data_IF_579197025541
#
_entry.id   IF_579197025541
#
_cell.length_a   1.000
_cell.length_b   1.000
_cell.length_c   1.000
_cell.angle_alpha   90.00
_cell.angle_beta   90.00
_cell.angle_gamma   90.00
#
_symmetry.space_group_name_H-M   'P 1'
#
loop_
_entity.id
_entity.type
_entity.pdbx_description
1 polymer ?
#
# COMPACT_ATOMS: atom_id res chain seq x y z
N UNK A 1 -10.07 7.82 51.69
CA UNK A 1 -9.94 7.75 49.90
C UNK A 1 -8.96 9.23 49.78
N UNK A 2 -7.96 8.67 49.47
CA UNK A 2 -7.00 9.94 49.52
C UNK A 2 -7.34 11.14 48.75
N UNK A 3 -7.27 12.15 48.93
CA UNK A 3 -7.29 13.44 47.89
C UNK A 3 -6.60 13.15 46.22
N UNK A 4 -5.44 12.35 46.45
CA UNK A 4 -4.69 11.91 45.20
C UNK A 4 -5.12 10.93 44.39
N UNK A 5 -5.70 9.86 44.71
CA UNK A 5 -6.22 8.69 43.95
C UNK A 5 -7.36 9.22 42.84
N UNK A 6 -8.56 10.33 44.07
CA UNK A 6 -9.52 10.29 42.99
C UNK A 6 -9.51 11.85 41.97
N UNK A 7 -8.19 12.55 42.39
CA UNK A 7 -7.25 13.31 41.37
C UNK A 7 -7.00 12.75 39.98
N UNK A 8 -5.86 11.70 40.06
CA UNK A 8 -5.69 11.03 39.28
C UNK A 8 -6.33 10.19 38.23
N UNK A 9 -7.59 9.40 39.19
CA UNK A 9 -8.74 8.85 38.73
C UNK A 9 -9.35 10.04 37.81
N UNK A 10 -9.69 11.78 37.93
CA UNK A 10 -10.41 12.16 37.06
C UNK A 10 -8.74 12.82 35.99
N UNK A 11 -8.28 12.71 36.14
CA UNK A 11 -7.00 13.27 35.41
C UNK A 11 -7.08 12.32 33.99
N UNK A 12 -6.41 11.07 34.47
CA UNK A 12 -6.82 9.61 33.26
C UNK A 12 -8.37 10.07 32.63
N UNK A 13 -9.19 9.84 32.98
CA UNK A 13 -10.49 10.06 32.35
C UNK A 13 -10.60 11.49 31.57
N UNK A 14 -10.12 12.69 32.23
CA UNK A 14 -9.89 13.82 31.08
C UNK A 14 -8.95 13.39 30.38
N UNK A 15 -7.85 12.61 30.22
CA UNK A 15 -7.14 12.94 29.14
C UNK A 15 -7.84 11.58 28.12
N UNK A 16 -8.32 10.35 28.59
CA UNK A 16 -9.35 9.46 27.16
C UNK A 16 -10.51 10.47 26.77
N UNK A 17 -10.48 10.93 27.35
CA UNK A 17 -11.70 11.66 27.01
C UNK A 17 -11.54 12.89 25.99
N UNK A 18 -10.27 13.68 26.26
CA UNK A 18 -9.47 14.62 25.19
C UNK A 18 -9.08 13.79 23.94
N UNK A 19 -8.53 12.39 24.48
CA UNK A 19 -8.25 11.80 22.97
C UNK A 19 -8.87 11.76 22.47
N UNK A 20 -10.22 10.18 22.60
CA UNK A 20 -11.37 10.15 22.25
C UNK A 20 -12.05 11.26 21.32
N UNK A 21 -12.24 12.80 22.03
CA UNK A 21 -12.56 13.65 20.84
C UNK A 21 -11.71 14.41 19.75
N UNK A 22 -10.50 14.28 20.16
CA UNK A 22 -9.33 14.68 19.23
C UNK A 22 -9.46 13.69 17.99
N UNK A 23 -9.41 12.23 18.23
CA UNK A 23 -9.61 11.39 17.38
C UNK A 23 -10.92 11.50 16.12
N UNK A 24 -12.23 11.80 17.38
CA UNK A 24 -13.23 11.99 16.60
C UNK A 24 -13.81 13.22 15.50
N UNK A 25 -12.61 14.45 15.97
CA UNK A 25 -12.88 15.54 15.67
C UNK A 25 -11.45 15.29 14.13
N UNK A 26 -10.31 14.67 14.32
CA UNK A 26 -9.89 14.38 12.77
C UNK A 26 -10.24 13.35 11.92
N UNK A 27 -11.44 12.48 12.50
CA UNK A 27 -12.22 11.72 11.50
C UNK A 27 -13.59 12.88 11.11
N UNK A 28 -14.21 13.52 11.85
CA UNK A 28 -14.43 14.50 10.95
C UNK A 28 -14.01 15.85 10.05
N UNK A 29 -12.95 15.51 10.13
CA UNK A 29 -11.98 16.94 9.62
C UNK A 29 -11.75 15.90 8.09
N UNK A 30 -11.32 14.65 8.40
CA UNK A 30 -10.99 13.93 7.09
C UNK A 30 -12.11 13.23 6.41
N UNK A 31 -13.25 14.00 6.51
CA UNK A 31 -14.56 13.75 5.53
C UNK A 31 -14.52 12.27 5.11
N UNK A 32 -14.12 11.35 5.69
CA UNK A 32 -14.78 9.84 5.70
C UNK A 32 -16.36 9.28 6.14
N UNK A 33 -16.76 9.44 4.71
CA UNK A 33 -18.28 9.11 5.39
C UNK A 33 -18.70 7.77 5.64
N UNK A 34 -17.69 6.98 6.19
CA UNK A 34 -17.89 5.53 6.62
C UNK A 34 -18.35 5.58 8.22
N UNK A 35 -19.12 4.30 9.00
CA UNK A 35 -19.95 4.55 10.38
C UNK A 35 -18.50 3.38 11.51
N UNK A 36 -17.35 2.98 10.66
CA UNK A 36 -16.71 2.53 10.98
C UNK A 36 -15.29 3.15 11.88
N UNK A 37 -14.88 4.46 11.74
CA UNK A 37 -13.92 5.40 12.35
C UNK A 37 -14.69 5.96 13.87
N UNK A 38 -15.92 6.15 13.93
CA UNK A 38 -16.50 6.51 14.75
C UNK A 38 -16.43 5.66 16.24
N UNK A 39 -16.01 4.35 15.81
CA UNK A 39 -16.40 3.30 16.65
C UNK A 39 -15.34 3.17 17.96
N UNK A 40 -13.95 3.31 17.20
CA UNK A 40 -12.75 3.43 17.91
C UNK A 40 -13.19 4.66 18.78
N UNK A 41 -13.60 6.06 18.17
CA UNK A 41 -13.00 7.45 19.50
C UNK A 41 -14.15 7.12 20.25
N UNK A 42 -15.59 6.27 19.76
CA UNK A 42 -17.22 6.42 20.93
C UNK A 42 -16.47 5.60 21.62
N UNK A 43 -15.63 4.52 21.96
CA UNK A 43 -15.40 3.38 22.57
C UNK A 43 -14.57 3.99 23.62
N UNK A 44 -13.60 5.00 23.48
CA UNK A 44 -12.47 6.02 24.34
C UNK A 44 -13.57 7.04 25.01
N UNK A 45 -14.17 7.99 24.10
CA UNK A 45 -15.23 8.39 25.31
C UNK A 45 -16.05 7.69 26.31
N UNK A 46 -16.81 6.58 25.58
CA UNK A 46 -17.54 5.71 26.61
C UNK A 46 -17.27 5.45 28.17
N UNK A 47 -15.79 4.64 27.74
CA UNK A 47 -14.90 4.54 28.53
C UNK A 47 -14.33 5.35 29.23
N UNK A 48 -13.94 6.50 28.77
CA UNK A 48 -13.76 7.32 29.75
C UNK A 48 -14.87 8.56 30.59
N UNK A 49 -16.18 8.50 30.17
CA UNK A 49 -17.49 8.36 30.72
C UNK A 49 -17.81 7.99 31.57
N UNK A 50 -17.03 6.65 31.66
CA UNK A 50 -17.44 5.76 32.20
C UNK A 50 -16.96 5.58 33.58
N UNK A 51 -15.28 6.28 33.64
CA UNK A 51 -14.45 6.62 34.51
C UNK A 51 -14.85 7.84 35.33
N UNK A 52 -15.15 9.08 34.29
CA UNK A 52 -15.80 10.38 34.93
C UNK A 52 -16.90 10.39 35.73
N UNK A 53 -17.96 9.13 35.60
CA UNK A 53 -19.47 9.47 35.78
C UNK A 53 -19.93 7.86 36.19
N UNK A 54 -19.95 7.63 37.36
CA UNK A 54 -20.91 6.14 38.39
C UNK A 54 -21.94 6.36 37.56
N UNK A 55 -22.53 5.32 36.47
CA UNK A 55 -23.96 4.80 36.13
C UNK A 55 -24.26 4.75 35.22
N UNK A 56 -23.47 4.70 33.77
CA UNK A 56 -22.91 4.19 32.54
C UNK A 56 -23.83 2.71 32.29
N UNK A 57 -23.71 1.69 33.10
CA UNK A 57 -23.88 0.48 32.95
C UNK A 57 -25.07 -0.27 32.49
N UNK A 58 -25.82 0.85 32.34
CA UNK A 58 -27.54 -0.08 32.20
C UNK A 58 -27.52 0.45 30.99
N UNK A 59 -26.99 1.34 29.92
CA UNK A 59 -27.17 1.80 28.78
C UNK A 59 -26.75 0.72 27.41
N UNK A 60 -25.92 -0.98 27.55
CA UNK A 60 -25.66 -1.74 27.07
C UNK A 60 -26.32 -2.84 26.63
N UNK A 61 -27.04 -2.68 24.93
CA UNK A 61 -27.61 -4.68 25.21
C UNK A 61 -26.35 -5.24 24.82
N UNK A 62 -26.03 -6.60 24.84
CA UNK A 62 -24.71 -7.50 24.18
C UNK A 62 -25.61 -7.65 22.78
N UNK A 63 -26.42 -7.73 22.23
CA UNK A 63 -26.71 -7.71 20.43
C UNK A 63 -26.39 -6.27 19.80
N UNK A 64 -25.88 -5.53 20.32
CA UNK A 64 -24.67 -4.30 19.36
C UNK A 64 -23.37 -4.58 19.16
N UNK A 65 -23.19 -5.35 20.24
CA UNK A 65 -21.43 -5.41 20.16
C UNK A 65 -21.30 -6.95 19.36
N UNK A 66 -22.54 -8.05 19.25
CA UNK A 66 -21.92 -9.00 18.83
C UNK A 66 -22.41 -8.72 17.20
N UNK A 67 -22.75 -7.69 16.79
CA UNK A 67 -23.42 -7.28 15.22
C UNK A 67 -22.16 -6.53 14.94
N UNK A 68 -20.84 -6.12 15.55
CA UNK A 68 -20.16 -5.29 15.52
C UNK A 68 -18.45 -6.75 14.87
N UNK A 69 -18.90 -7.47 15.34
CA UNK A 69 -18.09 -8.95 15.19
C UNK A 69 -18.16 -9.82 14.30
N UNK A 70 -19.22 -9.16 13.42
CA UNK A 70 -19.75 -10.35 12.44
C UNK A 70 -18.57 -10.55 11.39
N UNK A 71 -17.63 -11.23 10.74
CA UNK A 71 -16.70 -11.21 10.18
C UNK A 71 -17.17 -11.38 8.58
N UNK A 72 -17.15 -10.37 7.62
CA UNK A 72 -17.27 -10.76 6.42
C UNK A 72 -16.09 -11.25 5.59
N UNK A 73 -15.56 -12.19 4.99
CA UNK A 73 -14.96 -13.21 4.15
C UNK A 73 -14.51 -12.55 3.65
N UNK A 74 -13.05 -11.75 3.37
CA UNK A 74 -12.17 -11.35 2.37
C UNK A 74 -10.84 -10.60 3.03
N UNK A 75 -10.71 -11.22 4.55
CA UNK A 75 -9.55 -10.42 5.30
C UNK A 75 -8.74 -11.87 5.82
N UNK A 76 -8.32 -12.67 4.70
CA UNK A 76 -7.36 -13.90 5.15
C UNK A 76 -6.56 -13.81 6.42
N UNK A 77 -5.29 -12.97 5.99
CA UNK A 77 -4.29 -12.78 6.62
C UNK A 77 -4.59 -11.66 7.58
N UNK A 78 -4.71 -10.70 7.17
CA UNK A 78 -4.82 -9.42 7.51
C UNK A 78 -5.96 -9.90 9.20
N UNK A 79 -6.71 -10.72 8.77
CA UNK A 79 -8.15 -10.54 9.65
C UNK A 79 -7.23 -11.75 10.87
N UNK A 80 -6.04 -12.64 10.54
CA UNK A 80 -5.83 -13.34 11.89
C UNK A 80 -4.83 -12.53 12.22
N UNK A 81 -3.72 -11.46 11.70
CA UNK A 81 -2.67 -11.12 12.36
C UNK A 81 -3.67 -10.13 13.50
N UNK A 82 -4.75 -9.12 12.80
CA UNK A 82 -5.41 -8.09 13.54
C UNK A 82 -6.04 -8.85 14.65
N UNK A 83 -6.45 -10.01 14.88
CA UNK A 83 -6.83 -10.91 15.96
C UNK A 83 -5.38 -11.45 16.70
N UNK A 84 -4.52 -11.82 16.40
CA UNK A 84 -3.07 -11.57 17.45
C UNK A 84 -2.39 -10.42 17.71
N UNK A 85 -2.91 -9.71 17.65
CA UNK A 85 -2.60 -8.52 17.97
C UNK A 85 -3.28 -8.08 19.18
N UNK A 86 -5.00 -8.16 18.82
CA UNK A 86 -5.95 -8.45 20.00
C UNK A 86 -5.87 -9.31 21.07
N UNK A 87 -5.75 -10.46 21.23
CA UNK A 87 -5.30 -11.21 22.09
C UNK A 87 -3.83 -10.64 22.83
N UNK A 88 -2.68 -10.20 21.92
CA UNK A 88 -1.70 -9.48 22.42
C UNK A 88 -2.00 -8.17 23.40
N UNK A 89 -3.08 -7.34 23.35
CA UNK A 89 -3.60 -6.12 23.87
C UNK A 89 -4.23 -6.92 24.85
N UNK A 90 -4.69 -7.79 25.32
CA UNK A 90 -5.67 -8.17 26.70
C UNK A 90 -4.42 -8.63 27.39
N UNK A 91 -3.52 -9.04 27.60
CA UNK A 91 -2.13 -8.98 28.62
C UNK A 91 -2.02 -7.50 28.95
N UNK A 92 -2.29 -6.44 28.20
CA UNK A 92 -2.12 -5.36 28.49
C UNK A 92 -3.58 -4.60 28.79
N UNK A 93 -4.35 -5.19 28.48
CA UNK A 93 -5.60 -4.59 29.28
C UNK A 93 -5.94 -4.79 30.69
N UNK A 94 -5.67 -6.52 30.97
CA UNK A 94 -5.55 -6.97 32.04
C UNK A 94 -5.22 -6.30 33.36
N UNK A 95 -4.01 -6.20 33.61
CA UNK A 95 -3.31 -5.40 34.51
C UNK A 95 -3.66 -3.94 34.83
N UNK A 96 -3.98 -3.42 33.40
CA UNK A 96 -4.79 -2.04 34.11
C UNK A 96 -5.98 -2.02 34.65
N UNK A 97 -6.88 -2.87 34.33
CA UNK A 97 -8.28 -3.47 34.92
C UNK A 97 -7.74 -3.57 36.72
N UNK A 98 -6.52 -4.60 36.33
CA UNK A 98 -6.84 -5.14 37.92
C UNK A 98 -5.83 -3.44 38.88
N UNK A 99 -5.06 -3.17 38.09
CA UNK A 99 -4.37 -1.54 39.15
C UNK A 99 -5.51 -0.87 39.29
N UNK A 100 -6.54 -0.47 38.62
CA UNK A 100 -7.86 0.41 38.69
C UNK A 100 -8.34 -0.34 39.72
N UNK A 101 -8.93 -1.22 39.52
CA UNK A 101 -9.96 -1.68 40.11
C UNK A 101 -9.64 -2.36 42.04
N UNK A 102 -8.47 -3.29 42.02
CA UNK A 102 -7.93 -4.30 43.03
C UNK A 102 -7.12 -3.04 44.09
N UNK A 103 -6.82 -1.78 43.45
CA UNK A 103 -5.71 -0.93 44.27
C UNK A 103 -4.50 -1.59 44.32
N UNK A 104 -3.97 -2.35 43.22
CA UNK A 104 -2.86 -2.66 43.14
C UNK A 104 -1.94 -1.43 43.83
N UNK A 105 -0.64 -1.81 44.04
CA UNK A 105 0.47 -0.49 44.63
C UNK A 105 1.55 -0.89 43.63
N UNK A 106 0.93 0.50 42.65
CA UNK A 106 1.75 0.06 41.79
C UNK A 106 2.51 1.57 41.16
N UNK A 107 3.86 1.16 41.20
CA UNK A 107 4.61 2.69 41.56
C UNK A 107 4.77 3.02 40.18
N UNK A 108 4.69 4.49 39.44
CA UNK A 108 5.13 5.39 38.60
C UNK A 108 5.31 4.50 37.05
N UNK A 109 6.33 3.88 37.35
CA UNK A 109 6.97 3.13 36.50
C UNK A 109 6.23 2.13 36.04
N UNK A 110 5.54 1.31 36.80
CA UNK A 110 4.71 0.13 36.37
C UNK A 110 3.02 0.72 35.72
N UNK A 111 2.70 1.71 35.80
CA UNK A 111 1.51 2.54 35.34
C UNK A 111 2.05 2.43 33.85
N UNK A 112 3.71 3.68 33.32
CA UNK A 112 4.25 3.67 32.24
C UNK A 112 3.97 2.49 31.63
N UNK A 113 4.34 1.29 32.34
CA UNK A 113 5.00 0.16 31.35
C UNK A 113 3.22 -0.36 31.14
N UNK A 114 2.28 -0.11 32.10
CA UNK A 114 1.16 -0.96 31.32
C UNK A 114 0.12 -0.10 30.84
N UNK A 115 0.33 0.96 30.89
CA UNK A 115 -0.57 2.03 29.95
C UNK A 115 0.63 1.79 28.53
N UNK A 116 1.95 2.09 28.37
CA UNK A 116 2.55 1.40 27.12
C UNK A 116 1.96 0.51 26.53
N UNK A 117 2.25 -0.49 26.87
CA UNK A 117 1.48 -2.03 26.44
C UNK A 117 0.36 -2.27 26.17
N UNK A 118 -1.00 -1.69 26.64
CA UNK A 118 -2.20 -1.43 26.35
C UNK A 118 -2.11 -0.65 25.36
N UNK A 119 -1.20 0.36 25.10
CA UNK A 119 -1.81 1.18 24.14
C UNK A 119 -0.92 1.22 22.63
N UNK A 120 0.29 0.37 22.86
CA UNK A 120 0.92 -0.06 22.00
C UNK A 120 0.38 -0.98 20.80
N UNK A 121 -0.04 -1.80 21.32
CA UNK A 121 -0.84 -2.81 20.51
C UNK A 121 -2.15 -2.18 19.79
N UNK A 122 -2.67 -1.61 20.14
CA UNK A 122 -3.82 -0.32 19.76
C UNK A 122 -3.26 0.31 18.78
N UNK A 123 -2.09 1.06 19.01
CA UNK A 123 -1.60 2.18 18.19
C UNK A 123 -1.08 1.41 16.49
N UNK A 124 -0.59 -0.23 17.02
CA UNK A 124 -0.30 -0.58 15.83
C UNK A 124 -1.54 -1.31 15.08
N UNK A 125 -2.35 -2.06 15.73
CA UNK A 125 -3.86 -1.85 15.36
C UNK A 125 -4.47 -0.79 13.91
N UNK A 126 -4.04 0.25 14.88
CA UNK A 126 -4.84 1.35 13.99
C UNK A 126 -4.09 1.84 12.77
N UNK A 127 -2.54 2.05 13.06
CA UNK A 127 -1.83 2.13 11.75
C UNK A 127 -1.94 0.85 10.73
N UNK A 128 -2.31 -0.07 10.84
CA UNK A 128 -3.02 -1.28 9.86
C UNK A 128 -3.83 -1.48 9.46
N UNK A 129 -5.15 -0.99 10.20
CA UNK A 129 -6.43 -0.96 9.41
C UNK A 129 -6.50 0.51 8.56
N UNK A 130 -5.89 1.72 9.39
CA UNK A 130 -6.15 2.78 8.59
C UNK A 130 -5.05 3.56 7.47
N UNK A 131 -3.74 2.63 7.54
CA UNK A 131 -2.84 3.06 7.39
C UNK A 131 -1.90 4.59 7.98
N UNK A 132 -0.63 4.53 8.11
CA UNK A 132 -0.33 5.83 8.26
C UNK A 132 -0.24 6.98 7.32
N UNK A 133 -1.16 8.22 7.59
CA UNK A 133 -1.22 9.07 7.02
C UNK A 133 -0.01 9.82 6.39
N UNK A 134 0.34 9.00 4.88
CA UNK A 134 1.79 9.74 4.52
C UNK A 134 1.81 11.08 4.55
N UNK A 135 2.83 12.47 5.03
CA UNK A 135 2.61 13.32 4.76
C UNK A 135 3.23 13.99 3.18
N UNK A 136 2.98 15.13 3.13
CA UNK A 136 2.80 15.37 1.63
C UNK A 136 4.23 15.78 1.40
N UNK A 137 5.39 15.97 2.43
CA UNK A 137 6.57 15.66 2.50
C UNK A 137 7.15 14.36 1.68
N UNK A 138 6.57 14.00 2.81
CA UNK A 138 7.36 12.17 2.05
C UNK A 138 6.73 11.47 0.68
N UNK A 139 5.56 12.16 0.29
CA UNK A 139 4.89 11.52 -0.85
C UNK A 139 5.66 12.68 -1.99
N UNK A 140 5.96 14.09 -1.84
CA UNK A 140 7.31 14.61 -2.93
C UNK A 140 8.83 14.13 -2.73
N UNK A 141 9.24 13.55 -1.59
CA UNK A 141 10.40 12.70 -1.55
C UNK A 141 10.00 11.33 -2.62
N UNK A 142 8.75 10.62 -2.33
CA UNK A 142 9.11 9.44 -3.50
C UNK A 142 9.24 9.53 -4.30
N UNK A 143 8.03 10.94 -4.52
CA UNK A 143 8.04 10.87 -6.34
C UNK A 143 9.71 10.63 -6.94
N UNK A 144 10.18 12.40 -6.15
CA UNK A 144 11.82 12.78 -6.46
C UNK A 144 12.90 11.44 -6.75
N UNK A 145 12.56 10.30 -5.96
CA UNK A 145 13.13 8.59 -5.77
C UNK A 145 12.68 7.94 -6.92
N UNK A 146 11.61 8.32 -7.81
CA UNK A 146 10.71 7.07 -8.52
C UNK A 146 11.67 7.18 -10.14
N UNK A 147 11.97 5.91 -10.81
CA UNK A 147 12.85 6.14 -11.87
C UNK A 147 11.75 6.67 -12.65
N UNK A 148 12.78 7.62 -14.14
CA UNK A 148 11.84 8.36 -15.07
C UNK A 148 13.10 8.23 -16.51
N UNK A 149 11.67 8.34 -17.49
CA UNK A 149 12.25 7.65 -18.89
C UNK A 149 12.69 8.85 -19.58
N UNK A 150 13.49 9.33 -20.25
CA UNK A 150 13.82 10.36 -21.10
C UNK A 150 14.35 9.08 -22.61
N UNK A 151 14.51 10.26 -23.63
CA UNK A 151 14.54 10.19 -24.86
C UNK A 151 14.77 11.41 -25.95
N UNK A 152 15.86 10.79 -26.54
CA UNK A 152 16.87 11.79 -26.94
C UNK A 152 17.12 11.40 -28.75
N UNK A 153 17.67 12.07 -29.50
CA UNK A 153 18.26 11.28 -31.11
C UNK A 153 19.26 10.47 -30.59
N UNK A 154 20.18 10.01 -29.86
CA UNK A 154 20.65 8.85 -29.09
C UNK A 154 20.28 7.79 -29.00
N UNK A 155 19.37 7.76 -27.54
CA UNK A 155 18.73 6.96 -27.44
C UNK A 155 17.62 7.04 -26.11
N UNK A 156 17.31 6.19 -25.25
CA UNK A 156 16.42 5.81 -24.01
C UNK A 156 17.57 6.70 -23.02
N UNK A 157 16.99 7.11 -21.87
CA UNK A 157 17.75 7.20 -20.79
C UNK A 157 16.86 7.04 -19.13
N UNK A 158 17.42 6.36 -18.66
CA UNK A 158 16.43 5.78 -17.40
C UNK A 158 17.20 6.34 -16.02
N UNK A 159 16.83 7.31 -15.94
CA UNK A 159 17.43 7.46 -14.37
C UNK A 159 16.65 6.84 -13.42
N UNK A 160 17.83 6.49 -12.93
CA UNK A 160 17.88 5.84 -11.47
C UNK A 160 18.00 6.20 -10.18
N UNK A 161 16.70 7.16 -9.48
CA UNK A 161 17.59 8.07 -8.53
C UNK A 161 17.61 7.50 -7.25
N UNK A 162 17.19 6.11 -6.97
CA UNK A 162 17.33 5.49 -5.75
C UNK A 162 18.79 5.06 -5.58
N UNK A 163 19.23 4.66 -6.78
CA UNK A 163 20.55 4.10 -6.81
C UNK A 163 21.44 4.70 -7.30
N UNK A 164 21.10 6.15 -7.27
CA UNK A 164 22.40 7.19 -7.98
C UNK A 164 23.13 6.91 -9.15
N UNK A 165 22.19 6.63 -9.88
CA UNK A 165 23.06 6.19 -11.53
C UNK A 165 21.34 6.66 -12.55
N UNK A 166 22.29 6.62 -13.82
CA UNK A 166 21.24 6.58 -15.15
C UNK A 166 21.90 5.16 -16.05
N UNK A 167 20.78 4.86 -16.63
CA UNK A 167 20.96 3.72 -18.08
C UNK A 167 20.75 4.50 -19.24
N UNK A 168 21.50 4.01 -19.49
CA UNK A 168 21.53 4.30 -21.65
C UNK A 168 21.67 3.64 -22.51
N UNK A 169 20.61 3.59 -22.92
CA UNK A 169 20.28 2.52 -24.23
C UNK A 169 20.08 3.05 -25.31
N UNK A 170 21.29 2.67 -26.56
CA UNK A 170 20.96 3.43 -27.86
C UNK A 170 20.28 2.93 -28.29
N UNK A 171 19.92 3.90 -29.50
CA UNK A 171 18.44 3.66 -30.57
C UNK A 171 19.10 2.01 -31.07
N UNK A 172 20.20 2.31 -31.64
CA UNK A 172 21.13 0.91 -32.41
C UNK A 172 21.07 -0.39 -31.70
N UNK A 173 21.16 -0.02 -30.01
CA UNK A 173 21.01 -1.18 -29.63
C UNK A 173 19.86 -1.95 -28.88
N UNK A 174 18.68 -1.48 -29.68
CA UNK A 174 17.58 -2.13 -29.11
C UNK A 174 17.02 -3.01 -30.55
N UNK A 175 17.37 -3.93 -30.16
CA UNK A 175 16.39 -5.36 -31.01
C UNK A 175 15.13 -5.50 -30.98
N UNK A 176 14.37 -5.46 -29.58
CA UNK A 176 12.84 -5.67 -29.66
C UNK A 176 12.49 -4.61 -28.50
N UNK A 177 11.58 -4.09 -28.42
CA UNK A 177 10.56 -3.63 -27.24
C UNK A 177 9.29 -4.58 -26.92
N UNK A 178 8.43 -4.96 -25.98
CA UNK A 178 7.82 -5.78 -26.05
C UNK A 178 6.76 -5.43 -24.75
N UNK A 179 5.53 -5.13 -24.53
CA UNK A 179 5.33 -4.84 -23.33
C UNK A 179 4.63 -5.89 -22.97
N UNK A 180 3.96 -5.89 -21.86
CA UNK A 180 3.73 -7.19 -20.81
C UNK A 180 2.84 -6.56 -19.68
N UNK A 181 1.60 -7.17 -19.40
CA UNK A 181 0.55 -6.55 -18.53
C UNK A 181 0.05 -8.34 -18.06
N UNK A 182 -0.10 -8.78 -16.79
CA UNK A 182 -0.56 -9.84 -16.74
C UNK A 182 -0.56 -9.61 -15.04
N UNK A 183 -1.80 -10.55 -14.79
CA UNK A 183 -1.63 -10.74 -12.88
C UNK A 183 -0.84 -12.03 -12.33
N UNK A 184 0.08 -11.96 -11.77
CA UNK A 184 0.97 -13.11 -11.09
C UNK A 184 -0.16 -14.15 -10.71
N UNK A 185 -0.19 -15.66 -10.98
CA UNK A 185 -1.47 -16.69 -10.26
C UNK A 185 -0.63 -16.87 -9.35
N UNK A 186 -0.33 -16.90 -8.69
CA UNK A 186 0.18 -16.68 -6.83
C UNK A 186 -0.78 -16.14 -6.02
N UNK A 187 -0.81 -15.06 -6.13
CA UNK A 187 -1.82 -13.90 -5.28
C UNK A 187 -2.89 -13.24 -6.01
N UNK A 188 -3.48 -13.21 -7.05
CA UNK A 188 -4.15 -12.38 -7.55
C UNK A 188 -4.50 -10.72 -7.33
N UNK A 189 -3.44 -10.67 -6.59
CA UNK A 189 -3.14 -9.02 -6.01
C UNK A 189 -2.49 -8.55 -6.77
N UNK A 190 -0.97 -9.15 -7.20
CA UNK A 190 -0.10 -8.56 -8.01
C UNK A 190 -0.21 -7.98 -9.10
N UNK A 191 -0.34 -7.07 -9.65
CA UNK A 191 -0.58 -6.58 -11.22
C UNK A 191 0.37 -5.90 -11.68
N UNK A 192 0.86 -6.68 -12.64
CA UNK A 192 2.73 -6.80 -13.68
C UNK A 192 2.17 -5.98 -14.63
N UNK A 193 2.54 -4.79 -14.91
CA UNK A 193 3.00 -3.98 -16.10
C UNK A 193 3.99 -3.69 -16.08
N UNK A 194 4.86 -3.41 -17.61
CA UNK A 194 6.02 -2.50 -17.99
C UNK A 194 6.32 -3.16 -19.38
N UNK A 195 7.66 -2.43 -19.73
CA UNK A 195 7.94 -2.74 -21.15
C UNK A 195 9.14 -3.47 -21.12
N UNK A 196 9.71 -4.73 -21.40
CA UNK A 196 10.81 -5.14 -22.12
C UNK A 196 11.43 -4.39 -23.16
N UNK A 197 13.17 -3.87 -22.70
CA UNK A 197 13.70 -3.94 -24.00
C UNK A 197 14.23 -5.30 -23.93
N UNK A 198 14.94 -5.50 -25.52
CA UNK A 198 15.66 -6.56 -25.28
C UNK A 198 17.24 -5.97 -26.36
N UNK A 199 17.88 -5.81 -26.04
CA UNK A 199 18.98 -5.37 -26.32
C UNK A 199 20.19 -6.31 -26.77
N UNK A 200 20.95 -5.59 -28.07
CA UNK A 200 22.15 -6.28 -28.74
C UNK A 200 23.37 -6.49 -28.09
N UNK A 201 23.26 -5.01 -27.08
CA UNK A 201 24.29 -4.92 -26.16
C UNK A 201 24.18 -4.51 -24.96
N UNK A 202 25.13 -4.57 -24.39
CA UNK A 202 25.17 -4.22 -22.67
C UNK A 202 25.06 -2.78 -22.20
N UNK A 203 23.56 -2.66 -21.13
CA UNK A 203 23.54 -0.85 -22.00
C UNK A 203 24.67 -0.10 -21.05
N UNK A 204 25.08 1.53 -21.17
CA UNK A 204 25.61 2.06 -20.65
C UNK A 204 25.03 2.53 -19.11
N UNK A 205 25.63 1.91 -17.91
CA UNK A 205 25.50 2.84 -16.83
C UNK A 205 26.49 4.14 -15.93
N UNK A 206 25.84 5.14 -16.04
CA UNK A 206 26.39 6.34 -15.31
C UNK A 206 26.09 6.69 -14.20
N UNK A 207 27.68 6.67 -13.42
CA UNK A 207 26.97 6.60 -11.82
C UNK A 207 26.75 8.54 -11.61
N UNK A 208 26.04 8.88 -10.83
CA UNK A 208 26.42 10.82 -10.28
C UNK A 208 27.42 10.72 -9.37
N UNK A 209 28.12 11.89 -9.56
CA UNK A 209 29.03 12.11 -8.58
C UNK A 209 28.45 11.95 -6.73
N UNK A 210 27.46 12.54 -6.45
CA UNK A 210 27.42 12.38 -5.36
C UNK A 210 26.46 11.21 -4.96
N UNK A 211 26.96 9.75 -4.67
CA UNK A 211 26.42 8.75 -3.96
C UNK A 211 26.09 8.44 -2.88
N UNK A 212 24.90 8.10 -2.67
CA UNK A 212 24.82 7.54 -1.45
C UNK A 212 25.64 6.53 -0.55
N UNK A 213 25.91 6.57 0.61
CA UNK A 213 27.09 5.85 1.57
C UNK A 213 26.79 4.02 0.47
N UNK A 214 25.69 3.78 0.88
CA UNK A 214 24.89 2.17 0.68
C UNK A 214 25.13 1.75 -1.24
N UNK A 215 24.73 2.62 -1.73
CA UNK A 215 25.04 2.35 -3.12
C UNK A 215 27.01 2.51 -3.20
N UNK A 216 27.38 3.42 -2.98
CA UNK A 216 29.20 3.25 -3.18
C UNK A 216 29.57 1.30 -2.35
N UNK A 217 28.95 0.90 -1.30
CA UNK A 217 28.93 -0.48 -0.93
C UNK A 217 28.73 -1.34 -1.78
N UNK A 218 27.75 -1.12 -2.66
CA UNK A 218 27.21 -2.23 -3.83
C UNK A 218 27.02 -1.60 -4.69
N UNK A 219 28.33 -1.43 -5.59
CA UNK A 219 28.48 -0.95 -7.22
C UNK A 219 27.85 -1.76 -7.84
N UNK A 220 27.04 -2.30 -7.54
CA UNK A 220 26.32 -3.59 -8.94
C UNK A 220 26.07 -2.99 -9.68
N UNK A 221 26.23 -3.20 -11.06
CA UNK A 221 25.34 -2.70 -11.95
C UNK A 221 24.60 -3.52 -12.91
N UNK A 222 23.66 -4.03 -13.75
CA UNK A 222 23.43 -4.84 -14.22
C UNK A 222 23.94 -5.28 -15.91
N UNK A 223 24.44 -6.33 -15.42
CA UNK A 223 25.29 -6.91 -17.40
C UNK A 223 24.24 -7.69 -18.17
N UNK A 224 22.79 -7.80 -17.87
CA UNK A 224 21.70 -7.83 -18.31
C UNK A 224 21.41 -7.40 -19.68
N UNK A 225 21.35 -7.68 -21.02
CA UNK A 225 20.99 -7.59 -21.76
C UNK A 225 19.45 -7.09 -22.30
N UNK A 226 18.38 -7.54 -21.09
CA UNK A 226 17.18 -7.26 -21.01
C UNK A 226 16.79 -6.34 -19.47
N UNK A 227 16.45 -5.47 -19.77
CA UNK A 227 15.84 -4.16 -19.10
C UNK A 227 14.30 -3.59 -19.37
N UNK A 228 14.21 -3.98 -18.06
CA UNK A 228 12.64 -4.21 -17.55
C UNK A 228 12.13 -2.79 -16.92
N UNK A 229 11.48 -1.97 -17.54
CA UNK A 229 10.76 -0.82 -17.89
C UNK A 229 9.30 -0.78 -16.61
N UNK A 230 9.18 -0.66 -15.97
CA UNK A 230 8.40 -0.72 -14.46
C UNK A 230 6.84 0.59 -15.03
N UNK A 231 5.97 0.20 -14.77
CA UNK A 231 4.63 1.15 -14.65
C UNK A 231 4.57 2.18 -14.38
N UNK A 232 5.64 2.02 -13.05
CA UNK A 232 5.80 2.87 -11.78
C UNK A 232 6.79 3.56 -12.12
N UNK A 233 7.46 4.40 -13.41
CA UNK A 233 8.23 5.28 -13.71
C UNK A 233 7.79 6.60 -14.52
N UNK A 234 8.32 7.27 -13.99
CA UNK A 234 8.02 8.73 -14.39
C UNK A 234 7.93 8.76 -15.89
N UNK A 235 6.88 8.94 -17.09
CA UNK A 235 6.69 9.35 -18.35
C UNK A 235 6.78 7.81 -18.94
N UNK A 236 6.30 6.82 -18.40
CA UNK A 236 6.08 5.53 -18.72
C UNK A 236 5.15 5.01 -19.88
N UNK A 237 4.07 5.56 -19.55
CA UNK A 237 2.78 5.99 -20.75
C UNK A 237 3.48 6.56 -22.24
N UNK A 238 4.78 7.42 -21.94
CA UNK A 238 5.42 7.82 -23.28
C UNK A 238 6.12 6.84 -24.28
N UNK A 239 6.44 5.55 -23.75
CA UNK A 239 7.37 4.86 -24.41
C UNK A 239 6.56 4.73 -25.73
N UNK A 240 5.12 4.45 -26.25
CA UNK A 240 4.98 3.83 -27.31
C UNK A 240 5.00 4.95 -28.75
N UNK A 241 5.10 6.18 -28.06
CA UNK A 241 5.10 7.76 -28.81
C UNK A 241 6.64 7.96 -28.83
N UNK A 242 7.61 7.28 -28.23
CA UNK A 242 8.95 7.46 -28.34
C UNK A 242 9.07 6.32 -28.97
N UNK A 243 8.59 5.10 -28.78
CA UNK A 243 9.19 4.58 -29.96
C UNK A 243 8.77 4.62 -31.42
N UNK A 244 7.78 5.05 -31.56
CA UNK A 244 7.07 5.54 -33.01
C UNK A 244 7.97 6.36 -33.53
N UNK A 245 8.40 7.56 -32.53
CA UNK A 245 9.24 8.81 -33.26
C UNK A 245 10.55 8.06 -33.59
N UNK A 246 10.99 7.25 -33.02
CA UNK A 246 12.72 6.96 -33.36
C UNK A 246 13.11 5.49 -33.52
N UNK A 247 12.36 5.05 -33.67
CA UNK A 247 12.29 3.53 -34.06
C UNK A 247 11.22 3.18 -35.71
N UNK A 248 10.37 4.39 -35.53
CA UNK A 248 9.46 3.88 -36.71
C UNK A 248 8.07 2.97 -36.76
N UNK A 249 8.00 2.76 -35.80
CA UNK A 249 7.08 1.85 -35.11
C UNK A 249 5.79 2.27 -35.41
N UNK A 250 4.73 1.58 -35.98
CA UNK A 250 3.36 1.91 -36.16
C UNK A 250 2.28 1.29 -34.94
N UNK A 251 3.30 1.17 -33.46
CA UNK A 251 2.02 0.20 -32.53
C UNK A 251 1.65 0.67 -31.84
N UNK A 252 0.05 1.10 -31.85
CA UNK A 252 -1.20 1.26 -31.12
C UNK A 252 -0.93 0.41 -30.14
N UNK A 253 -0.49 0.56 -28.70
CA UNK A 253 -0.63 -0.70 -27.68
C UNK A 253 -1.71 -0.48 -27.68
N UNK A 254 -3.19 -1.55 -27.81
CA UNK A 254 -4.45 -2.15 -27.23
C UNK A 254 -3.90 -1.98 -25.71
N UNK A 255 -3.98 -1.38 -24.70
CA UNK A 255 -4.24 -1.21 -23.32
C UNK A 255 -5.29 -2.35 -22.66
N UNK A 256 -5.40 -3.95 -22.61
CA UNK A 256 -6.04 -4.54 -22.41
C UNK A 256 -5.77 -4.82 -21.40
N UNK A 257 -7.08 -4.51 -20.48
CA UNK A 257 -6.97 -4.29 -18.85
C UNK A 257 -6.70 -5.53 -18.19
N UNK A 258 -5.75 -6.02 -17.95
CA UNK A 258 -5.59 -7.75 -17.71
C UNK A 258 -6.28 -7.95 -16.45
N UNK A 259 -7.27 -7.34 -15.76
CA UNK A 259 -8.07 -7.92 -15.19
C UNK A 259 -9.90 -8.55 -15.99
N UNK A 260 -9.47 -8.29 -17.45
CA UNK A 260 -10.58 -8.00 -18.15
C UNK A 260 -10.11 -9.11 -19.44
N UNK A 261 -9.64 -10.32 -19.05
CA UNK A 261 -9.25 -10.80 -20.32
C UNK A 261 -10.51 -11.59 -20.95
N UNK A 262 -11.03 -12.21 -20.41
CA UNK A 262 -12.25 -12.92 -20.76
C UNK A 262 -13.58 -12.72 -19.43
N UNK A 263 -14.56 -12.18 -20.32
CA UNK A 263 -15.72 -12.06 -19.70
C UNK A 263 -16.62 -13.55 -19.08
N UNK A 264 -16.47 -13.59 -18.14
CA UNK A 264 -16.99 -15.00 -17.45
C UNK A 264 -18.45 -15.12 -17.13
N UNK A 265 -19.02 -14.01 -16.36
CA UNK A 265 -20.61 -13.55 -17.12
C UNK A 265 -21.09 -12.80 -16.72
N UNK A 266 -21.99 -11.64 -17.59
CA UNK A 266 -23.02 -10.54 -17.20
C UNK A 266 -24.41 -10.73 -17.06
N UNK A 267 -24.29 -10.22 -15.81
CA UNK A 267 -25.88 -9.76 -14.98
C UNK A 267 -26.57 -8.68 -15.24
N UNK A 268 -27.47 -8.29 -15.70
CA UNK A 268 -28.48 -6.94 -15.37
C UNK A 268 -29.42 -7.15 -15.32
N UNK A 269 -29.37 -6.22 -13.97
CA UNK A 269 -31.11 -6.03 -13.09
C UNK A 269 -31.32 -4.96 -13.33
N UNK A 270 -32.54 -4.93 -13.73
CA UNK A 270 -33.67 -3.38 -13.53
C UNK A 270 -33.99 -2.78 -11.80
N UNK A 271 -33.46 -1.89 -11.45
CA UNK A 271 -33.66 -1.09 -10.38
C UNK A 271 -34.63 0.42 -10.37
N UNK A 272 -35.90 0.04 -10.46
CA UNK A 272 -36.67 1.42 -11.10
C UNK A 272 -36.14 1.57 -12.66
N UNK A 273 -36.18 2.77 -12.75
CA UNK A 273 -35.37 3.10 -13.89
C UNK A 273 -34.02 3.03 -14.49
N UNK A 274 -32.95 2.28 -13.74
CA UNK A 274 -31.66 2.46 -13.52
C UNK A 274 -31.79 0.68 -14.01
N UNK A 275 -30.99 0.12 -15.23
CA UNK A 275 -30.22 -0.65 -15.30
C UNK A 275 -28.86 -0.95 -15.21
N UNK A 276 -28.36 -1.84 -13.91
CA UNK A 276 -26.87 -1.89 -13.62
C UNK A 276 -26.62 -2.87 -14.30
N UNK A 277 -25.71 -2.70 -14.62
CA UNK A 277 -24.80 -4.19 -15.17
C UNK A 277 -24.19 -4.55 -14.26
N UNK A 278 -23.18 -5.74 -13.69
CA UNK A 278 -22.85 -6.38 -13.48
C UNK A 278 -22.06 -7.69 -14.31
N UNK A 279 -20.59 -7.27 -14.06
CA UNK A 279 -19.79 -8.00 -15.11
C UNK A 279 -18.62 -8.91 -14.29
N UNK A 280 -18.82 -10.20 -14.57
CA UNK A 280 -17.54 -10.87 -13.89
C UNK A 280 -16.54 -11.22 -14.90
N UNK A 281 -15.18 -10.95 -15.03
CA UNK A 281 -14.22 -11.10 -15.81
C UNK A 281 -12.93 -12.01 -15.20
N UNK A 282 -12.56 -12.85 -16.06
CA UNK A 282 -11.38 -13.64 -15.81
C UNK A 282 -10.07 -12.89 -16.04
N UNK A 283 -9.08 -12.83 -15.22
CA UNK A 283 -7.83 -12.07 -15.29
C UNK A 283 -7.18 -12.88 -16.42
N UNK A 284 -6.40 -12.50 -17.18
CA UNK A 284 -5.05 -12.63 -18.05
C UNK A 284 -4.08 -13.20 -16.95
N UNK A 285 -4.14 -14.59 -17.11
CA UNK A 285 -3.04 -15.41 -16.17
C UNK A 285 -1.86 -15.74 -17.08
N UNK A 286 -1.79 -15.04 -18.17
CA UNK A 286 -1.03 -15.70 -19.39
C UNK A 286 -0.11 -14.11 -19.30
N UNK A 287 1.24 -14.17 -19.31
CA UNK A 287 2.48 -13.36 -19.32
C UNK A 287 3.18 -12.76 -20.89
N UNK A 288 1.70 -13.15 -21.71
CA UNK A 288 1.89 -12.40 -23.40
C UNK A 288 2.36 -11.26 -23.32
N UNK A 289 3.23 -11.41 -24.20
CA UNK A 289 4.11 -10.34 -24.50
C UNK A 289 3.78 -9.51 -25.81
N UNK A 290 3.37 -8.32 -25.56
CA UNK A 290 2.79 -7.66 -27.01
C UNK A 290 3.88 -6.76 -27.44
N UNK A 291 4.52 -7.20 -28.77
CA UNK A 291 5.52 -6.88 -29.40
C UNK A 291 5.24 -5.43 -29.25
N UNK A 292 6.13 -4.22 -29.57
CA UNK A 292 6.12 -2.73 -29.83
C UNK A 292 6.84 -2.95 -31.05
N UNK A 293 8.24 -3.36 -30.72
CA UNK A 293 9.35 -2.60 -32.02
C UNK A 293 9.66 -4.36 -32.05
N UNK A 294 9.94 -4.79 -33.04
CA UNK A 294 11.14 -5.59 -33.16
C UNK A 294 11.87 -5.05 -34.65
N UNK A 295 13.40 -4.84 -34.73
CA UNK A 295 14.18 -4.64 -35.37
C UNK A 295 14.76 -5.98 -36.75
N UNK A 296 15.02 -7.14 -36.37
CA UNK A 296 15.01 -7.97 -36.88
C UNK A 296 13.58 -8.79 -37.45
N UNK A 297 12.40 -8.80 -37.29
CA UNK A 297 11.45 -9.45 -37.43
C UNK A 297 11.58 -10.66 -36.95
N UNK A 298 12.42 -11.18 -36.24
CA UNK A 298 11.96 -12.70 -35.14
C UNK A 298 11.73 -13.03 -34.16
N UNK A 299 11.55 -13.90 -34.02
CA UNK A 299 9.71 -14.44 -33.22
C UNK A 299 10.71 -14.22 -31.38
N UNK A 300 9.95 -13.66 -30.69
CA UNK A 300 10.46 -13.19 -29.87
C UNK A 300 11.51 -13.53 -28.45
N UNK A 301 10.75 -15.48 -28.56
CA UNK A 301 11.83 -16.06 -27.56
C UNK A 301 13.15 -16.48 -28.13
N UNK A 302 13.33 -16.22 -29.53
CA UNK A 302 14.54 -16.59 -30.17
C UNK A 302 15.25 -15.40 -30.10
N UNK A 303 14.87 -13.92 -29.98
CA UNK A 303 15.68 -12.76 -28.99
C UNK A 303 15.63 -13.00 -28.32
N UNK A 304 14.83 -12.87 -26.98
CA UNK A 304 15.13 -14.01 -25.56
C UNK A 304 16.42 -14.69 -24.97
N UNK A 305 16.33 -15.57 -25.97
CA UNK A 305 17.48 -17.05 -25.97
C UNK A 305 18.68 -16.35 -26.51
N UNK A 306 18.89 -15.23 -27.61
CA UNK A 306 20.13 -14.11 -27.13
C UNK A 306 20.47 -13.47 -26.61
N UNK A 307 19.60 -12.57 -25.91
CA UNK A 307 19.89 -11.75 -24.98
C UNK A 307 19.97 -12.28 -23.28
N UNK A 308 19.85 -13.60 -23.23
CA UNK A 308 20.30 -14.01 -21.70
C UNK A 308 21.98 -14.10 -21.74
#
# INVERSE_FOLDING_TARGET
MDLNERKIKQAAGIFMLAAGLAMAFFDLKSGTRTVGPLIIPAVFIIVALSILFRGISGWFSQAAMLKLLSPKPRYGFLGVFIALLLIFAIPGFLPLFFAAQLKWDIGLSGWIAVCLSAFFALALIHGLIFGAAVSEKRLKLMRKRRNRLSADDRGITVEMPLFDKSCFMAWQSIEAIAYYNYIADSDFTEHYAGYRLYLNAVPIYAKYEKQFWLNRLFPKDSQSRIIDIGDGTECFWEMPKVAAKYLGTKADIETKDAMKSALVSRRTYKSGNKAITSEHWRPNGGGEEEIIFNRSNRILDEIRKSCR
#
